data_IF_220090278131
#
_entry.id   IF_220090278131
#
_cell.length_a   1.000
_cell.length_b   1.000
_cell.length_c   1.000
_cell.angle_alpha   90.00
_cell.angle_beta   90.00
_cell.angle_gamma   90.00
#
_symmetry.space_group_name_H-M   'P 1'
#
loop_
_entity.id
_entity.type
_entity.pdbx_description
1 polymer ?
#
# COMPACT_ATOMS: atom_id res chain seq x y z
N UNK A 1 8.78 -13.52 -49.40
CA UNK A 1 8.80 -13.76 -47.76
C UNK A 1 7.84 -12.41 -46.99
N UNK A 2 7.12 -11.87 -47.56
CA UNK A 2 6.10 -10.75 -46.81
C UNK A 2 4.72 -11.19 -46.41
N UNK A 3 4.43 -12.94 -46.89
CA UNK A 3 3.04 -13.14 -46.61
C UNK A 3 2.86 -13.76 -45.21
N UNK A 4 4.23 -14.63 -45.23
CA UNK A 4 4.39 -15.44 -43.84
C UNK A 4 4.82 -14.37 -42.91
N UNK A 5 5.47 -13.21 -42.55
CA UNK A 5 5.83 -12.28 -41.92
C UNK A 5 4.43 -11.24 -40.93
N UNK A 6 3.80 -11.55 -42.37
CA UNK A 6 2.37 -10.60 -41.72
C UNK A 6 1.50 -11.61 -40.93
N UNK A 7 1.61 -13.19 -41.76
CA UNK A 7 0.74 -13.95 -40.64
C UNK A 7 1.02 -14.06 -39.36
N UNK A 8 2.31 -13.74 -39.31
CA UNK A 8 3.32 -14.08 -38.12
C UNK A 8 2.86 -12.94 -37.02
N UNK A 9 3.09 -11.75 -37.66
CA UNK A 9 2.87 -10.62 -36.43
C UNK A 9 1.41 -10.51 -36.44
N UNK A 10 0.35 -11.25 -37.09
CA UNK A 10 -1.20 -11.20 -36.64
C UNK A 10 -1.30 -12.35 -35.56
N UNK A 11 -0.98 -13.19 -35.33
CA UNK A 11 -0.61 -14.37 -34.31
C UNK A 11 -0.09 -13.97 -33.31
N UNK A 12 1.05 -13.57 -33.28
CA UNK A 12 1.81 -12.58 -31.93
C UNK A 12 0.57 -11.49 -31.46
N UNK A 13 0.01 -10.42 -32.10
CA UNK A 13 -0.75 -9.36 -31.53
C UNK A 13 -2.01 -10.57 -30.65
N UNK A 14 -2.69 -11.28 -31.65
CA UNK A 14 -3.91 -11.86 -30.67
C UNK A 14 -3.66 -12.75 -29.42
N UNK A 15 -2.08 -13.52 -29.58
CA UNK A 15 -1.58 -13.95 -28.14
C UNK A 15 -1.63 -13.24 -27.13
N UNK A 16 -0.82 -11.75 -27.26
CA UNK A 16 -0.58 -11.35 -26.88
C UNK A 16 -1.95 -10.86 -25.81
N UNK A 17 -2.55 -10.13 -26.98
CA UNK A 17 -4.15 -9.78 -26.77
C UNK A 17 -4.44 -10.78 -25.58
N UNK A 18 -4.85 -12.10 -25.80
CA UNK A 18 -5.23 -13.00 -25.00
C UNK A 18 -4.64 -13.04 -23.40
N UNK A 19 -3.09 -12.69 -23.69
CA UNK A 19 -2.49 -12.79 -22.59
C UNK A 19 -3.28 -11.48 -21.44
N UNK A 20 -2.92 -10.54 -21.98
CA UNK A 20 -3.60 -8.69 -21.80
C UNK A 20 -4.81 -9.51 -20.82
N UNK A 21 -5.71 -9.81 -22.15
CA UNK A 21 -7.20 -10.01 -20.99
C UNK A 21 -7.45 -11.04 -19.74
N UNK A 22 -6.84 -12.09 -19.80
CA UNK A 22 -6.73 -13.08 -19.17
C UNK A 22 -5.89 -12.44 -17.38
N UNK A 23 -4.44 -11.32 -18.19
CA UNK A 23 -3.66 -11.25 -16.83
C UNK A 23 -4.64 -10.14 -16.22
N UNK A 24 -5.84 -9.24 -17.23
CA UNK A 24 -6.18 -7.79 -16.33
C UNK A 24 -7.94 -9.09 -15.68
N UNK A 25 -8.37 -9.69 -15.99
CA UNK A 25 -9.14 -10.37 -15.65
C UNK A 25 -8.95 -11.14 -14.15
N UNK A 26 -8.00 -11.46 -14.08
CA UNK A 26 -6.98 -12.21 -12.93
C UNK A 26 -6.65 -10.67 -11.68
N UNK A 27 -5.89 -10.09 -12.31
CA UNK A 27 -5.46 -8.64 -11.20
C UNK A 27 -6.84 -7.88 -11.16
N UNK A 28 -7.65 -7.69 -11.90
CA UNK A 28 -9.16 -6.81 -11.67
C UNK A 28 -9.31 -6.47 -9.91
N UNK A 29 -9.79 -7.81 -9.54
CA UNK A 29 -9.96 -7.60 -8.27
C UNK A 29 -8.97 -7.38 -7.18
N UNK A 30 -7.94 -8.11 -7.16
CA UNK A 30 -6.59 -7.71 -6.49
C UNK A 30 -6.02 -5.84 -6.54
N UNK A 31 -6.42 -5.32 -7.90
CA UNK A 31 -6.21 -3.85 -8.03
C UNK A 31 -6.82 -3.16 -6.84
N UNK A 32 -8.20 -3.56 -7.28
CA UNK A 32 -9.43 -3.01 -6.43
C UNK A 32 -9.12 -2.97 -5.10
N UNK A 33 -8.78 -3.96 -4.75
CA UNK A 33 -8.73 -4.54 -3.20
C UNK A 33 -7.53 -3.74 -2.85
N UNK A 34 -6.50 -3.71 -3.34
CA UNK A 34 -5.53 -3.25 -2.74
C UNK A 34 -5.50 -2.01 -3.03
N UNK A 35 -5.99 -0.90 -4.10
CA UNK A 35 -6.05 0.38 -4.16
C UNK A 35 -7.01 0.47 -2.95
N UNK A 36 -8.07 0.00 -2.54
CA UNK A 36 -8.90 0.48 -1.79
C UNK A 36 -8.20 0.66 -0.25
N UNK A 37 -7.60 -0.85 0.05
CA UNK A 37 -6.88 -0.88 0.98
C UNK A 37 -5.41 -0.09 1.63
N UNK A 38 -4.75 0.09 0.72
CA UNK A 38 -3.91 1.24 0.23
C UNK A 38 -4.14 2.62 0.17
N UNK A 39 -4.94 2.71 -0.26
CA UNK A 39 -5.82 4.50 -0.14
C UNK A 39 -6.05 4.65 1.71
N UNK A 40 -6.83 3.61 2.13
CA UNK A 40 -7.06 3.70 3.49
C UNK A 40 -5.75 3.73 4.63
N UNK A 41 -4.55 2.88 4.49
CA UNK A 41 -3.60 3.30 4.60
C UNK A 41 -2.50 4.12 4.57
N UNK A 42 -2.88 5.22 3.83
CA UNK A 42 -2.41 6.30 3.26
C UNK A 42 -2.35 7.20 4.51
N UNK A 43 -3.77 7.22 5.07
CA UNK A 43 -4.56 7.80 6.19
C UNK A 43 -4.19 7.36 7.99
N UNK A 44 -3.19 6.03 7.45
CA UNK A 44 -2.48 5.94 9.13
C UNK A 44 -2.20 6.82 9.93
N UNK A 45 -1.09 7.91 9.89
CA UNK A 45 -0.94 8.98 10.71
C UNK A 45 -2.07 9.94 11.45
N UNK A 46 -3.25 10.34 10.51
CA UNK A 46 -4.60 10.54 11.12
C UNK A 46 -4.99 9.41 11.99
N UNK A 47 -5.29 8.46 10.95
CA UNK A 47 -5.96 7.56 12.00
C UNK A 47 -5.52 7.21 13.10
N UNK A 48 -4.44 7.06 13.24
CA UNK A 48 -3.56 6.74 14.61
C UNK A 48 -3.82 8.07 15.60
N UNK A 49 -3.93 9.19 14.99
CA UNK A 49 -3.50 10.22 16.12
C UNK A 49 -5.26 10.64 16.20
N UNK A 50 -6.65 9.74 15.70
CA UNK A 50 -7.75 9.97 15.83
C UNK A 50 -8.05 9.35 17.31
N UNK A 51 -7.31 7.94 17.33
CA UNK A 51 -7.43 6.60 17.91
C UNK A 51 -6.62 7.19 19.50
N UNK A 52 -5.41 7.58 19.18
CA UNK A 52 -4.63 8.00 20.46
C UNK A 52 -4.63 9.66 21.06
N UNK A 53 -5.95 10.34 20.46
CA UNK A 53 -6.33 11.31 20.59
C UNK A 53 -6.15 11.67 22.13
N UNK A 54 -6.29 10.79 22.93
CA UNK A 54 -6.83 11.21 24.42
C UNK A 54 -5.40 11.20 25.58
N UNK A 55 -4.03 10.80 24.65
CA UNK A 55 -3.06 10.09 25.15
C UNK A 55 -2.13 11.49 24.55
N UNK A 56 -2.47 12.10 23.60
CA UNK A 56 -1.59 13.19 22.71
C UNK A 56 -2.46 14.35 23.37
N UNK A 57 -2.99 14.46 24.47
CA UNK A 57 -3.51 15.91 24.75
C UNK A 57 -3.37 15.86 26.32
N UNK A 58 -2.23 15.55 26.66
CA UNK A 58 -1.59 15.60 28.35
C UNK A 58 -1.76 16.95 28.79
N UNK A 59 -1.81 17.12 29.91
CA UNK A 59 -1.65 18.55 30.74
C UNK A 59 -0.15 17.98 31.17
N UNK A 60 0.62 18.83 30.65
CA UNK A 60 2.23 18.57 31.03
C UNK A 60 2.78 20.17 31.66
N UNK A 61 2.76 19.92 33.02
CA UNK A 61 3.32 21.59 33.54
C UNK A 61 4.92 21.30 34.21
N UNK A 62 5.18 20.23 33.91
CA UNK A 62 6.86 20.30 34.18
C UNK A 62 7.57 19.67 33.40
N UNK A 63 8.67 19.63 34.35
CA UNK A 63 9.89 19.26 33.07
C UNK A 63 9.54 17.72 32.92
N UNK A 64 9.94 16.95 31.26
CA UNK A 64 9.76 15.80 31.36
C UNK A 64 11.02 15.20 31.71
N UNK A 65 10.56 13.51 32.46
CA UNK A 65 11.79 12.67 32.64
C UNK A 65 12.25 11.98 31.47
N UNK A 66 13.84 11.34 31.71
CA UNK A 66 14.47 10.90 30.67
C UNK A 66 13.87 10.07 29.62
N UNK A 67 14.43 10.11 28.69
CA UNK A 67 14.03 8.57 27.62
C UNK A 67 14.42 7.29 28.59
N UNK A 68 15.03 7.14 28.99
CA UNK A 68 15.65 6.11 29.91
C UNK A 68 14.56 6.01 30.87
N UNK A 69 14.52 6.65 31.77
CA UNK A 69 12.87 6.36 33.02
C UNK A 69 11.43 6.24 31.83
N UNK A 70 11.39 6.75 30.93
CA UNK A 70 10.23 6.79 30.52
C UNK A 70 10.53 4.86 29.77
N UNK A 71 11.51 4.48 29.39
CA UNK A 71 11.67 2.99 28.68
C UNK A 71 11.57 2.18 30.40
N UNK A 72 12.27 2.59 31.55
CA UNK A 72 12.22 1.66 32.21
C UNK A 72 10.73 1.44 33.36
N UNK A 73 10.01 2.87 33.02
CA UNK A 73 8.12 2.88 33.40
C UNK A 73 7.48 1.67 32.55
N UNK A 74 7.77 1.96 31.18
CA UNK A 74 7.41 0.86 30.48
C UNK A 74 7.16 -0.79 30.25
N UNK A 75 8.54 -0.88 30.87
CA UNK A 75 9.29 -2.01 30.71
C UNK A 75 9.02 -2.78 32.34
N UNK A 76 9.03 -1.98 33.14
CA UNK A 76 8.03 -2.52 34.92
C UNK A 76 6.31 -2.57 34.50
N UNK A 77 5.84 -1.82 34.07
CA UNK A 77 4.40 -2.28 32.89
C UNK A 77 4.16 -3.43 32.67
N UNK A 78 5.31 -3.91 31.89
CA UNK A 78 5.28 -5.76 31.15
C UNK A 78 6.52 -6.38 31.71
N UNK A 79 6.21 -6.99 32.94
CA UNK A 79 7.35 -7.95 33.20
C UNK A 79 7.61 -8.59 32.54
N UNK A 80 9.03 -9.31 32.00
CA UNK A 80 9.69 -10.13 31.16
C UNK A 80 9.69 -9.72 29.64
N UNK A 81 9.30 -8.35 29.65
CA UNK A 81 9.58 -7.81 28.28
C UNK A 81 10.67 -7.39 28.05
N UNK A 82 11.16 -6.83 26.89
CA UNK A 82 12.59 -6.12 26.11
C UNK A 82 12.04 -5.03 25.54
N UNK A 83 13.04 -4.05 25.62
CA UNK A 83 13.04 -2.70 24.31
C UNK A 83 12.81 -3.05 23.40
N UNK A 84 12.06 -2.56 22.41
CA UNK A 84 12.06 -3.24 21.25
C UNK A 84 12.17 -1.64 20.02
N UNK A 85 11.55 -0.46 20.88
CA UNK A 85 11.75 0.93 20.20
C UNK A 85 11.00 1.82 21.08
N UNK A 86 11.42 2.92 20.58
CA UNK A 86 10.91 4.16 21.21
C UNK A 86 10.50 5.32 20.24
N UNK A 87 9.12 5.58 20.34
CA UNK A 87 8.52 6.41 19.53
C UNK A 87 8.65 7.63 20.34
N UNK A 88 9.47 8.53 19.17
CA UNK A 88 8.86 10.46 19.56
C UNK A 88 7.87 11.11 19.58
N UNK A 89 7.43 11.79 20.95
CA UNK A 89 5.98 11.96 20.87
C UNK A 89 5.97 12.98 19.78
N UNK A 90 4.43 12.74 19.23
CA UNK A 90 3.77 13.80 18.21
C UNK A 90 3.93 15.14 18.21
N UNK A 91 3.69 15.41 19.50
CA UNK A 91 3.85 16.77 20.10
C UNK A 91 4.25 17.10 21.59
N UNK A 92 4.47 18.77 22.29
CA UNK A 92 4.91 18.45 23.52
C UNK A 92 4.15 17.91 24.58
N UNK A 93 2.44 17.39 24.27
CA UNK A 93 1.49 17.25 24.97
C UNK A 93 1.54 15.67 24.55
N UNK A 94 1.95 15.17 23.77
CA UNK A 94 1.52 13.28 23.52
C UNK A 94 2.68 12.85 24.89
N UNK A 95 1.61 11.74 25.18
CA UNK A 95 2.18 10.50 25.51
C UNK A 95 3.74 10.22 24.78
N UNK A 96 4.45 9.66 25.56
CA UNK A 96 5.67 8.93 24.38
C UNK A 96 5.29 7.24 24.73
N UNK A 97 5.67 6.63 23.29
CA UNK A 97 5.24 5.40 23.29
C UNK A 97 6.40 4.53 22.78
N UNK A 98 6.45 3.36 23.95
CA UNK A 98 7.65 2.45 23.98
C UNK A 98 7.28 1.14 23.42
N UNK A 99 7.59 0.73 22.54
CA UNK A 99 7.29 -0.49 22.33
C UNK A 99 8.54 -1.71 22.77
N UNK A 100 7.56 -2.95 23.72
CA UNK A 100 8.31 -3.92 24.38
C UNK A 100 8.17 -5.09 23.79
N UNK A 101 8.56 -5.85 23.86
CA UNK A 101 8.33 -7.09 23.29
C UNK A 101 8.70 -8.23 23.92
N UNK A 102 7.52 -9.14 24.53
CA UNK A 102 7.71 -10.22 24.91
C UNK A 102 7.11 -11.60 24.39
N UNK A 103 8.02 -12.62 24.45
CA UNK A 103 7.40 -14.03 23.49
C UNK A 103 7.21 -13.80 22.08
N UNK A 104 7.74 -12.86 21.71
CA UNK A 104 7.65 -12.59 20.12
C UNK A 104 6.49 -11.42 20.01
N UNK A 105 5.59 -11.57 20.84
CA UNK A 105 4.35 -10.46 21.04
C UNK A 105 4.90 -9.06 21.13
N UNK A 106 4.72 -8.09 20.61
CA UNK A 106 4.79 -6.49 20.77
C UNK A 106 3.61 -6.02 20.98
N UNK A 107 3.98 -5.33 22.14
CA UNK A 107 2.84 -4.37 23.11
C UNK A 107 3.70 -2.81 22.86
N UNK A 108 2.61 -1.94 23.05
CA UNK A 108 3.02 -0.74 22.75
C UNK A 108 2.01 0.26 24.09
N UNK A 109 3.20 0.21 24.74
CA UNK A 109 2.71 0.89 25.71
C UNK A 109 3.02 2.88 26.00
N UNK A 110 2.01 3.37 26.45
CA UNK A 110 1.63 4.52 26.62
C UNK A 110 2.38 5.15 27.76
N UNK A 111 3.43 6.23 27.97
CA UNK A 111 3.72 6.43 29.47
C UNK A 111 3.49 7.77 29.12
N UNK A 112 3.35 8.29 30.44
CA UNK A 112 3.13 10.24 30.63
C UNK A 112 4.55 10.31 30.84
N UNK A 113 4.96 11.17 30.05
CA UNK A 113 6.56 11.78 30.03
C UNK A 113 7.04 12.44 31.00
N UNK A 114 5.92 13.14 31.73
CA UNK A 114 6.24 13.90 33.02
C UNK A 114 6.26 13.09 34.09
N UNK A 115 4.91 12.15 34.52
CA UNK A 115 4.60 11.27 35.56
C UNK A 115 5.21 10.10 35.82
N UNK A 116 5.60 9.54 34.56
CA UNK A 116 6.21 7.90 34.34
C UNK A 116 5.18 7.35 34.56
N UNK A 117 3.60 7.81 34.68
CA UNK A 117 2.43 6.79 34.74
C UNK A 117 2.23 6.10 33.54
N UNK A 118 1.92 4.95 33.48
CA UNK A 118 1.29 4.10 32.13
C UNK A 118 -0.05 4.58 31.90
N UNK A 119 -0.24 5.47 30.60
CA UNK A 119 -1.92 5.69 30.59
C UNK A 119 -2.29 4.41 29.61
N UNK A 120 -1.93 3.85 28.81
CA UNK A 120 -2.42 2.89 28.17
C UNK A 120 -1.47 1.72 27.25
N UNK A 121 -2.29 0.57 27.50
CA UNK A 121 -1.02 -0.61 26.61
C UNK A 121 -2.27 -1.20 25.69
N UNK A 122 -1.53 -1.33 24.22
CA UNK A 122 -1.98 -1.63 23.46
C UNK A 122 -1.60 -2.80 22.61
N UNK A 123 -1.42 -4.08 22.36
CA UNK A 123 -1.10 -4.88 21.38
C UNK A 123 -1.06 -4.40 20.08
N UNK A 124 0.39 -4.50 19.83
CA UNK A 124 0.38 -3.89 18.21
C UNK A 124 0.15 -4.47 17.11
N UNK A 125 -0.55 -5.93 17.40
CA UNK A 125 -1.58 -6.41 16.45
C UNK A 125 -2.76 -6.04 16.57
N UNK A 126 -3.57 -6.17 17.38
CA UNK A 126 -4.56 -5.32 17.60
C UNK A 126 -4.83 -3.93 17.22
N UNK A 127 -4.32 -3.22 16.86
CA UNK A 127 -4.18 -2.34 16.48
C UNK A 127 -5.24 -2.03 15.16
N UNK A 128 -6.15 -1.20 14.78
CA UNK A 128 -6.41 -0.76 13.45
C UNK A 128 -6.02 -0.65 12.10
N UNK A 129 -4.69 0.15 12.52
CA UNK A 129 -3.79 -0.07 11.65
C UNK A 129 -2.92 -0.93 11.01
N UNK A 130 -2.86 -2.24 12.30
CA UNK A 130 -2.34 -3.00 11.88
C UNK A 130 -2.95 -3.84 10.88
N UNK A 131 -4.46 -4.02 11.04
CA UNK A 131 -5.55 -4.96 10.53
C UNK A 131 -5.49 -4.60 9.23
N UNK A 132 -5.62 -3.04 8.77
CA UNK A 132 -5.12 -2.38 7.63
C UNK A 132 -4.44 -2.83 6.74
N UNK A 133 -3.16 -3.23 6.96
CA UNK A 133 -1.71 -3.68 6.91
C UNK A 133 -2.25 -5.06 6.37
N UNK A 134 -2.45 -5.84 7.39
CA UNK A 134 -3.15 -7.29 7.26
C UNK A 134 -3.62 -7.28 6.12
N UNK A 135 -5.02 -6.38 5.60
CA UNK A 135 -5.45 -6.50 4.57
C UNK A 135 -5.21 -5.99 3.20
N UNK A 136 -4.10 -5.44 3.63
CA UNK A 136 -3.59 -4.85 2.31
C UNK A 136 -2.39 -6.32 1.58
N UNK A 137 -1.92 -6.61 2.69
CA UNK A 137 -0.81 -7.43 2.18
C UNK A 137 -0.63 -8.73 2.27
N UNK A 138 -1.75 -9.51 3.08
CA UNK A 138 -1.88 -10.68 3.72
C UNK A 138 -3.42 -11.37 3.65
N UNK A 139 -4.01 -10.36 2.59
CA UNK A 139 -5.79 -10.55 3.00
C UNK A 139 -6.30 -11.10 3.96
N UNK A 140 -6.00 -11.03 5.56
CA UNK A 140 -6.03 -11.79 6.36
C UNK A 140 -6.13 -13.07 6.53
N UNK A 141 -5.15 -13.96 5.55
CA UNK A 141 -4.89 -15.12 5.54
C UNK A 141 -3.50 -15.83 5.93
N UNK A 142 -2.95 -14.57 6.25
CA UNK A 142 -1.49 -15.09 6.42
C UNK A 142 -0.38 -15.26 5.07
N UNK A 143 0.83 -15.96 5.35
CA UNK A 143 1.50 -16.37 4.72
C UNK A 143 0.66 -16.55 3.06
N UNK A 144 -0.08 -17.22 2.90
CA UNK A 144 -1.33 -17.83 1.80
C UNK A 144 -1.54 -16.16 1.19
N UNK A 145 -2.36 -15.51 1.77
CA UNK A 145 -2.68 -14.11 1.63
C UNK A 145 -1.54 -13.57 0.89
N UNK A 146 -0.23 -13.11 1.24
CA UNK A 146 0.83 -12.52 1.15
C UNK A 146 1.21 -13.10 -0.43
N UNK A 147 1.12 -14.67 -0.60
CA UNK A 147 2.22 -14.98 -1.86
C UNK A 147 0.73 -14.57 -2.77
N UNK A 148 -0.45 -14.87 -2.51
CA UNK A 148 -1.21 -14.74 -3.91
C UNK A 148 -1.48 -12.64 -4.10
N UNK A 149 -0.79 -12.19 -3.23
CA UNK A 149 -1.02 -10.61 -3.38
C UNK A 149 0.27 -10.54 -4.35
N UNK A 150 1.55 -11.45 -4.00
CA UNK A 150 2.47 -11.49 -4.85
C UNK A 150 2.25 -12.30 -6.21
N UNK A 151 1.61 -13.19 -6.42
CA UNK A 151 1.36 -13.69 -7.52
C UNK A 151 0.34 -12.72 -8.42
N UNK A 152 -0.59 -11.88 -7.68
CA UNK A 152 -1.43 -11.23 -8.62
C UNK A 152 -0.36 -9.33 -9.25
N UNK A 153 0.79 -9.47 -8.33
CA UNK A 153 1.55 -8.28 -8.62
C UNK A 153 2.36 -8.76 -9.75
N UNK A 154 2.51 -9.85 -9.88
CA UNK A 154 3.46 -10.50 -11.16
C UNK A 154 2.85 -10.43 -11.95
N UNK A 155 1.42 -11.01 -11.88
CA UNK A 155 0.52 -10.73 -13.12
C UNK A 155 0.13 -9.55 -13.73
N UNK A 156 0.26 -8.40 -13.10
CA UNK A 156 -0.10 -7.35 -12.52
C UNK A 156 1.30 -6.36 -13.63
N UNK A 157 2.27 -7.39 -13.83
CA UNK A 157 3.74 -6.72 -14.33
C UNK A 157 3.88 -7.15 -15.77
N UNK A 158 2.30 -8.25 -15.93
CA UNK A 158 2.59 -8.77 -17.56
C UNK A 158 1.06 -8.15 -18.24
N UNK A 159 0.62 -7.82 -16.97
CA UNK A 159 -0.39 -6.76 -17.77
C UNK A 159 -0.49 -5.44 -18.50
N UNK A 160 0.42 -5.09 -17.46
CA UNK A 160 1.42 -3.59 -18.14
C UNK A 160 2.18 -3.89 -19.42
N UNK A 161 3.01 -4.42 -18.99
CA UNK A 161 3.68 -4.85 -20.28
C UNK A 161 3.52 -5.56 -21.86
N UNK A 162 2.39 -6.45 -21.45
CA UNK A 162 1.41 -6.89 -22.75
C UNK A 162 0.45 -4.98 -23.75
N UNK A 163 -0.10 -4.63 -22.41
CA UNK A 163 -1.07 -3.24 -22.56
C UNK A 163 0.14 -2.19 -23.20
N UNK A 164 1.14 -2.20 -22.83
CA UNK A 164 2.21 -0.97 -23.30
C UNK A 164 2.36 -1.83 -24.77
N UNK A 165 2.76 -2.69 -25.13
CA UNK A 165 2.76 -3.34 -26.25
C UNK A 165 1.53 -3.32 -27.04
N UNK A 166 0.46 -3.63 -26.86
CA UNK A 166 -0.94 -3.42 -27.45
C UNK A 166 -1.36 -1.99 -27.81
N UNK A 167 -0.76 -0.91 -27.09
CA UNK A 167 -1.12 0.40 -27.12
C UNK A 167 0.17 0.81 -28.16
N UNK A 168 1.48 0.48 -28.14
CA UNK A 168 2.49 0.97 -28.92
C UNK A 168 1.46 1.25 -30.23
N UNK A 169 1.70 2.62 -30.97
CA UNK A 169 1.09 2.72 -31.69
C UNK A 169 1.74 2.32 -33.58
N UNK A 170 1.06 1.60 -34.38
CA UNK A 170 1.49 1.29 -35.38
C UNK A 170 1.58 2.08 -36.86
N UNK A 171 0.79 3.36 -36.53
CA UNK A 171 0.98 4.54 -37.41
C UNK A 171 1.60 5.88 -36.64
N UNK A 172 1.69 7.11 -37.27
CA UNK A 172 2.25 8.46 -36.01
C UNK A 172 1.88 9.31 -36.94
N UNK A 173 0.51 8.98 -37.65
CA UNK A 173 0.02 10.46 -38.09
C UNK A 173 -0.88 10.88 -37.62
N UNK A 174 -1.39 10.53 -36.36
CA UNK A 174 -1.99 11.18 -35.50
C UNK A 174 -1.97 10.68 -33.73
N UNK A 175 -1.40 11.79 -32.69
CA UNK A 175 -1.60 11.67 -31.64
C UNK A 175 -2.86 11.10 -30.79
N UNK A 176 -4.02 11.49 -31.80
CA UNK A 176 -5.27 11.45 -30.97
C UNK A 176 -5.37 9.96 -30.73
N UNK A 177 -6.15 9.48 -29.59
CA UNK A 177 -5.98 8.05 -29.28
C UNK A 177 -4.60 7.37 -28.67
N UNK A 178 -3.52 8.06 -28.55
CA UNK A 178 -2.10 7.56 -28.12
C UNK A 178 -1.54 8.09 -26.93
N UNK A 179 -2.09 9.58 -26.89
CA UNK A 179 -1.53 10.40 -25.75
C UNK A 179 -2.87 11.43 -25.12
N UNK A 180 -3.43 11.22 -26.28
CA UNK A 180 -4.99 11.99 -25.07
C UNK A 180 -6.21 11.31 -25.67
N UNK A 181 -6.90 11.06 -25.35
CA UNK A 181 -8.49 10.44 -25.55
C UNK A 181 -9.23 11.17 -27.11
N UNK A 182 -9.78 10.62 -27.58
CA UNK A 182 -10.67 11.29 -28.77
C UNK A 182 -12.07 10.88 -27.99
N UNK A 183 -12.55 12.07 -27.77
CA UNK A 183 -13.90 12.73 -26.92
C UNK A 183 -14.89 12.45 -28.12
N UNK A 184 -15.05 12.94 -29.16
CA UNK A 184 -15.93 13.02 -30.14
C UNK A 184 -16.14 11.84 -31.47
N UNK A 185 -15.05 10.52 -31.23
CA UNK A 185 -15.38 9.85 -32.00
C UNK A 185 -15.93 8.80 -31.44
N UNK A 186 -17.29 8.93 -31.41
CA UNK A 186 -18.22 7.75 -30.88
C UNK A 186 -17.90 7.04 -29.58
N UNK A 187 -18.74 6.46 -28.58
CA UNK A 187 -18.60 5.78 -27.91
C UNK A 187 -18.23 4.89 -27.36
N UNK A 188 -17.86 3.59 -28.47
CA UNK A 188 -16.64 3.01 -28.42
C UNK A 188 -15.36 3.16 -28.69
N UNK A 189 -14.68 3.92 -29.67
CA UNK A 189 -13.81 4.83 -29.39
C UNK A 189 -13.65 5.34 -28.30
N UNK A 190 -14.52 5.88 -27.64
CA UNK A 190 -14.04 6.96 -26.43
C UNK A 190 -13.58 5.91 -25.31
N UNK A 191 -13.80 4.82 -24.83
CA UNK A 191 -13.67 3.87 -23.87
C UNK A 191 -12.47 3.24 -24.16
N UNK A 192 -12.10 2.97 -25.59
CA UNK A 192 -10.95 2.43 -26.18
C UNK A 192 -9.76 3.54 -25.46
N UNK A 193 -10.26 4.73 -26.25
CA UNK A 193 -9.29 5.51 -26.03
C UNK A 193 -8.84 5.76 -24.73
N UNK A 194 -9.90 5.87 -23.67
CA UNK A 194 -9.98 6.37 -22.52
C UNK A 194 -9.20 4.87 -21.62
N UNK A 195 -9.35 3.66 -21.81
CA UNK A 195 -8.16 2.53 -21.41
C UNK A 195 -6.92 2.86 -21.61
N UNK A 196 -6.91 2.56 -22.86
CA UNK A 196 -5.46 2.37 -23.90
C UNK A 196 -4.35 4.08 -22.89
N UNK A 197 -5.13 5.51 -23.16
CA UNK A 197 -4.52 6.52 -22.59
C UNK A 197 -4.11 6.34 -21.23
N UNK A 198 -5.29 6.53 -20.44
CA UNK A 198 -4.82 6.29 -19.26
C UNK A 198 -4.19 5.04 -18.61
N UNK A 199 -4.11 3.94 -19.36
CA UNK A 199 -2.70 2.79 -19.01
C UNK A 199 -1.80 3.21 -19.06
N UNK A 200 -1.50 4.07 -20.59
CA UNK A 200 -0.11 4.73 -20.61
C UNK A 200 0.42 5.21 -19.74
N UNK A 201 -0.09 6.51 -19.06
CA UNK A 201 -0.36 7.46 -18.12
C UNK A 201 0.60 6.54 -16.97
N UNK A 202 -0.56 5.77 -16.57
CA UNK A 202 -0.46 4.96 -15.26
C UNK A 202 0.43 3.92 -15.10
N UNK A 203 0.80 3.20 -16.09
CA UNK A 203 2.13 2.36 -16.56
C UNK A 203 3.12 2.51 -15.95
N UNK A 204 3.70 3.89 -16.32
CA UNK A 204 5.03 4.03 -15.86
C UNK A 204 5.16 4.17 -14.17
N UNK A 205 4.45 4.63 -13.55
CA UNK A 205 4.29 4.90 -11.87
C UNK A 205 3.55 3.62 -11.60
N UNK A 206 3.15 2.36 -11.90
CA UNK A 206 2.38 1.31 -11.53
C UNK A 206 3.54 0.27 -12.01
N UNK A 207 4.62 0.12 -12.92
CA UNK A 207 5.85 -0.16 -13.08
C UNK A 207 6.38 0.08 -11.64
N UNK A 208 7.05 1.09 -11.39
CA UNK A 208 7.62 1.72 -10.83
C UNK A 208 7.39 0.94 -8.99
N UNK A 209 5.62 1.24 -8.43
CA UNK A 209 5.37 0.59 -7.87
C UNK A 209 5.53 -0.78 -7.06
N UNK A 210 4.94 -1.51 -8.56
CA UNK A 210 5.43 -3.18 -8.19
C UNK A 210 6.75 -3.20 -8.49
N UNK A 211 7.77 -2.80 -8.55
CA UNK A 211 9.28 -3.30 -8.60
C UNK A 211 9.79 -2.47 -7.17
N UNK A 212 9.48 -1.65 -6.72
CA UNK A 212 9.76 -1.32 -5.39
C UNK A 212 9.14 -1.03 -4.48
N UNK A 213 8.20 -2.04 -4.09
CA UNK A 213 7.44 -2.70 -3.34
C UNK A 213 7.32 -3.88 -3.04
#
# INVERSE_FOLDING_TARGET
MTSQTAAAGSRLYRTIWRWHFYAGLFSIPFILWLAATGSIYLFKPQIDGWIDRDVDRLVIDGPRASAEAQVQAALAAVPGSRFAAYELPLTDRSAVRVLVSRGGQRERVYVDPQRLTVLKQVDEEDRLTRLIFKLHGELLIGNTGSYLVELAASWAIVLLLTGLYLWWPRSTQNLGGVLYPRLRAGRRVFWRDMHAVTGLWVSAFALFLLVSG
#
